data_IF_279317410653
#
_entry.id   IF_279317410653
#
_cell.length_a   1.000
_cell.length_b   1.000
_cell.length_c   1.000
_cell.angle_alpha   90.00
_cell.angle_beta   90.00
_cell.angle_gamma   90.00
#
_symmetry.space_group_name_H-M   'P 1'
#
loop_
_entity.id
_entity.type
_entity.pdbx_description
1 polymer ?
#
# COMPACT_ATOMS: atom_id res chain seq x y z
N UNK A 1 -5.12 28.76 16.14
CA UNK A 1 -5.26 28.14 14.61
C UNK A 1 -4.18 27.23 14.42
N UNK A 2 -5.32 26.44 13.90
CA UNK A 2 -4.45 25.04 13.37
C UNK A 2 -4.16 25.26 11.79
N UNK A 3 -2.33 25.00 11.75
CA UNK A 3 -1.77 25.08 10.66
C UNK A 3 -2.79 24.18 9.34
N UNK A 4 -3.04 24.56 8.48
CA UNK A 4 -3.52 23.90 7.62
C UNK A 4 -2.81 22.20 7.31
N UNK A 5 -3.19 21.42 7.20
CA UNK A 5 -3.04 20.25 7.48
C UNK A 5 -2.21 20.12 5.83
N UNK A 6 -0.93 19.86 5.40
CA UNK A 6 -0.63 19.03 4.32
C UNK A 6 -1.11 17.65 3.89
N UNK A 7 -2.10 17.87 2.84
CA UNK A 7 -2.57 16.36 2.55
C UNK A 7 -1.00 15.29 2.19
N UNK A 8 -0.32 16.13 1.25
CA UNK A 8 1.01 15.66 0.59
C UNK A 8 2.39 16.05 1.21
N UNK A 9 3.00 15.32 0.82
CA UNK A 9 4.32 15.46 1.54
C UNK A 9 5.29 15.59 0.17
N UNK A 10 6.05 16.23 0.38
CA UNK A 10 6.66 16.94 -1.08
C UNK A 10 7.77 15.91 -0.86
N UNK A 11 8.24 15.20 -1.77
CA UNK A 11 9.52 14.23 -1.81
C UNK A 11 10.68 15.03 -1.95
N UNK A 12 11.59 14.81 -1.16
CA UNK A 12 13.20 15.46 -2.25
C UNK A 12 13.38 14.87 -3.38
N UNK A 13 13.65 16.41 -4.13
CA UNK A 13 13.91 16.30 -5.33
C UNK A 13 15.39 16.21 -6.03
N UNK A 14 15.50 14.68 -6.70
CA UNK A 14 16.97 14.20 -7.18
C UNK A 14 16.96 15.75 -8.83
N UNK A 15 18.05 16.68 -8.46
CA UNK A 15 18.56 17.32 -9.73
C UNK A 15 19.49 16.83 -10.28
N UNK A 16 19.04 16.18 -11.60
CA UNK A 16 19.97 15.43 -12.56
C UNK A 16 20.39 16.35 -13.42
N UNK A 17 21.83 16.80 -13.43
CA UNK A 17 23.01 17.74 -13.87
C UNK A 17 23.21 17.05 -15.63
N UNK A 18 23.15 15.92 -15.68
CA UNK A 18 23.26 14.83 -16.67
C UNK A 18 22.53 14.40 -17.87
N UNK A 19 20.80 14.85 -17.83
CA UNK A 19 20.00 14.95 -18.23
C UNK A 19 19.24 16.03 -18.87
N UNK A 20 18.99 16.55 -20.30
CA UNK A 20 18.21 17.94 -20.27
C UNK A 20 17.14 17.16 -19.97
N UNK A 21 16.63 18.35 -19.04
CA UNK A 21 15.14 18.69 -19.11
C UNK A 21 14.04 18.22 -20.02
N UNK A 22 13.53 17.40 -19.84
CA UNK A 22 12.72 16.35 -20.50
C UNK A 22 11.26 16.80 -20.41
N UNK A 23 10.99 18.44 -21.12
CA UNK A 23 10.43 19.40 -21.29
C UNK A 23 8.61 19.14 -21.06
N UNK A 24 8.51 17.75 -19.96
CA UNK A 24 7.14 17.51 -19.87
C UNK A 24 7.05 17.46 -18.01
N UNK A 25 5.83 17.73 -17.89
CA UNK A 25 5.61 18.03 -16.10
C UNK A 25 5.08 16.97 -15.96
N UNK A 26 6.12 16.01 -15.23
CA UNK A 26 5.59 14.74 -14.73
C UNK A 26 5.50 14.87 -13.02
N UNK A 27 4.89 14.24 -12.32
CA UNK A 27 4.42 14.04 -11.21
C UNK A 27 4.46 12.38 -10.76
N UNK A 28 4.65 11.96 -9.97
CA UNK A 28 4.38 10.71 -9.24
C UNK A 28 3.61 10.70 -7.87
N UNK A 29 2.92 9.91 -7.16
CA UNK A 29 2.13 10.19 -6.28
C UNK A 29 2.02 8.79 -5.33
N UNK A 30 2.88 8.30 -4.14
CA UNK A 30 3.11 7.39 -3.52
C UNK A 30 1.40 7.58 -2.52
N UNK A 31 0.74 6.42 -2.84
CA UNK A 31 -0.31 6.34 -1.65
C UNK A 31 -0.31 5.37 -0.97
N UNK A 32 0.18 5.97 0.58
CA UNK A 32 -0.11 4.77 1.74
C UNK A 32 -1.10 3.77 2.27
N UNK A 33 -0.50 2.52 2.55
CA UNK A 33 -1.44 1.29 3.45
C UNK A 33 -2.06 2.17 4.17
N UNK A 34 -2.65 0.95 4.73
CA UNK A 34 -3.31 1.44 6.52
C UNK A 34 -2.24 1.36 7.50
N UNK A 35 -2.35 2.58 8.24
CA UNK A 35 -0.87 3.11 8.70
C UNK A 35 -0.43 2.04 9.98
N UNK A 36 -0.17 0.87 10.43
CA UNK A 36 0.29 -0.06 11.77
C UNK A 36 0.80 0.92 12.84
N UNK A 37 0.36 0.93 14.15
CA UNK A 37 1.10 1.61 15.32
C UNK A 37 1.94 2.23 15.21
N UNK A 38 2.51 3.34 15.14
CA UNK A 38 4.16 3.20 15.14
C UNK A 38 4.78 3.99 13.59
N UNK A 39 4.21 3.80 12.42
CA UNK A 39 4.46 4.46 11.85
C UNK A 39 3.95 6.30 11.34
N UNK A 40 4.85 6.72 10.94
CA UNK A 40 4.85 8.54 10.62
C UNK A 40 4.06 8.52 9.03
N UNK A 41 2.51 9.11 9.13
CA UNK A 41 2.65 9.81 8.00
C UNK A 41 3.38 10.11 6.82
N UNK A 42 4.52 10.95 7.39
CA UNK A 42 5.56 11.74 6.70
C UNK A 42 6.54 10.67 6.01
N UNK A 43 6.59 9.14 6.51
CA UNK A 43 7.78 8.56 6.71
C UNK A 43 7.30 7.62 5.24
N UNK A 44 8.42 8.53 4.06
CA UNK A 44 8.63 7.85 2.86
C UNK A 44 9.73 7.20 2.10
N UNK A 45 10.58 7.53 2.98
CA UNK A 45 12.21 6.44 2.64
C UNK A 45 12.16 5.82 1.78
N UNK A 46 11.32 4.68 2.23
CA UNK A 46 11.69 3.22 1.48
C UNK A 46 11.43 3.50 -0.48
N UNK A 47 9.69 4.22 -0.47
CA UNK A 47 9.14 4.94 -1.23
C UNK A 47 10.42 5.74 -2.68
N UNK A 48 11.18 6.77 -1.95
CA UNK A 48 11.77 7.80 -2.18
C UNK A 48 13.00 6.96 -2.69
N UNK A 49 13.40 5.53 -2.08
CA UNK A 49 14.74 4.39 -2.48
C UNK A 49 14.34 4.66 -3.56
N UNK A 50 13.55 3.58 -4.60
CA UNK A 50 13.12 2.99 -5.53
C UNK A 50 12.71 4.22 -6.16
N UNK A 51 11.86 5.00 -5.66
CA UNK A 51 12.00 6.64 -6.97
C UNK A 51 13.16 6.95 -7.24
N UNK A 52 14.28 6.88 -7.20
CA UNK A 52 15.37 7.63 -7.04
C UNK A 52 15.94 6.75 -8.12
N UNK A 53 15.92 5.56 -8.09
CA UNK A 53 16.49 4.46 -8.58
C UNK A 53 15.68 4.48 -10.19
N UNK A 54 14.12 4.67 -9.93
CA UNK A 54 13.46 4.59 -11.21
C UNK A 54 13.76 5.89 -12.07
N UNK A 55 14.21 7.31 -11.34
CA UNK A 55 14.50 8.66 -12.13
C UNK A 55 15.67 8.69 -12.76
N UNK A 56 17.15 7.81 -11.97
CA UNK A 56 18.19 7.16 -12.39
C UNK A 56 18.11 6.18 -13.89
N UNK A 57 17.39 5.15 -13.79
CA UNK A 57 16.56 4.18 -15.03
C UNK A 57 16.86 4.75 -16.24
N UNK A 58 17.89 4.38 -17.44
CA UNK A 58 17.21 4.62 -18.64
C UNK A 58 16.12 4.13 -19.02
N UNK A 59 16.25 2.83 -18.54
CA UNK A 59 14.57 2.32 -19.49
C UNK A 59 13.11 2.40 -18.39
N UNK A 60 13.35 3.22 -17.44
CA UNK A 60 11.88 3.76 -16.68
C UNK A 60 12.14 5.27 -17.22
N UNK A 61 12.89 5.99 -16.80
CA UNK A 61 12.80 7.14 -16.81
C UNK A 61 11.38 8.09 -16.33
N UNK A 62 11.71 8.19 -15.04
CA UNK A 62 10.61 8.75 -14.30
C UNK A 62 10.87 10.17 -13.98
N UNK A 63 10.06 11.09 -14.00
CA UNK A 63 10.82 12.27 -13.35
C UNK A 63 11.02 12.75 -12.19
N UNK A 64 11.51 13.50 -11.87
CA UNK A 64 12.30 13.29 -10.55
C UNK A 64 10.91 14.38 -9.49
N UNK A 65 10.20 14.58 -9.65
CA UNK A 65 9.08 15.16 -8.70
C UNK A 65 8.06 14.14 -8.53
N UNK A 66 8.01 13.89 -6.64
CA UNK A 66 7.22 12.52 -6.36
C UNK A 66 6.80 13.45 -4.79
N UNK A 67 5.39 13.08 -4.57
CA UNK A 67 4.26 13.21 -3.41
C UNK A 67 4.00 12.17 -2.47
N UNK A 68 4.41 12.10 -1.66
CA UNK A 68 3.97 11.15 -0.59
C UNK A 68 2.12 11.48 -0.15
N UNK A 69 1.02 10.64 -0.19
CA UNK A 69 -0.45 10.71 0.19
C UNK A 69 -0.45 9.92 1.65
N UNK A 70 -0.78 10.12 2.51
CA UNK A 70 -0.99 9.79 3.42
C UNK A 70 -2.85 10.30 3.86
N UNK A 71 -3.22 9.47 4.32
CA UNK A 71 -4.77 9.43 4.48
C UNK A 71 -4.53 9.10 6.21
N UNK A 72 -6.11 9.42 6.52
CA UNK A 72 -6.12 8.85 8.48
C UNK A 72 -7.21 7.48 7.82
N UNK A 73 -6.38 6.20 8.22
CA UNK A 73 -6.85 5.35 7.56
C UNK A 73 -7.12 4.57 9.05
N UNK A 74 -7.03 5.15 10.17
CA UNK A 74 -6.87 4.74 11.42
C UNK A 74 -7.48 5.44 12.76
N UNK A 75 -8.32 5.08 13.40
CA UNK A 75 -9.26 5.89 14.59
C UNK A 75 -8.21 6.62 15.61
N UNK A 76 -8.12 7.74 16.48
CA UNK A 76 -7.44 8.25 17.46
C UNK A 76 -7.23 7.15 18.29
N UNK A 77 -8.45 6.64 18.65
CA UNK A 77 -8.72 5.68 19.77
C UNK A 77 -7.99 4.58 19.69
N UNK A 78 -7.46 3.81 18.50
CA UNK A 78 -6.59 2.77 18.12
C UNK A 78 -5.16 3.17 18.45
N UNK A 79 -4.79 4.77 18.73
CA UNK A 79 -3.46 5.25 19.14
C UNK A 79 -3.17 4.39 21.01
N UNK A 80 -4.62 4.43 21.47
CA UNK A 80 -4.75 3.87 23.20
C UNK A 80 -3.38 2.47 23.14
N UNK A 81 -1.98 2.88 23.51
CA UNK A 81 -1.39 1.44 23.66
C UNK A 81 -2.45 0.68 24.54
N UNK A 82 -2.57 -0.52 24.16
CA UNK A 82 -2.85 -1.56 25.31
C UNK A 82 -0.92 -1.99 25.71
N UNK A 83 -1.13 -1.61 27.12
CA UNK A 83 0.14 -2.34 27.44
C UNK A 83 0.18 -3.56 27.52
N UNK A 84 1.80 -3.90 26.75
CA UNK A 84 2.23 -5.27 26.91
C UNK A 84 2.18 -5.54 27.96
N UNK A 85 1.16 -6.45 28.34
CA UNK A 85 0.56 -6.50 29.86
C UNK A 85 0.48 -8.31 30.38
N UNK A 86 1.61 -8.70 29.27
CA UNK A 86 1.69 -10.30 29.45
C UNK A 86 2.99 -10.16 29.12
N UNK A 87 4.08 -9.82 28.93
CA UNK A 87 5.24 -10.44 29.55
C UNK A 87 6.02 -9.58 30.09
N UNK A 88 5.93 -8.25 30.20
CA UNK A 88 6.10 -6.87 31.04
C UNK A 88 5.54 -7.51 32.65
N UNK A 89 4.09 -7.51 32.35
CA UNK A 89 3.52 -7.38 33.72
C UNK A 89 3.29 -9.13 34.52
N UNK A 90 3.41 -10.14 33.73
CA UNK A 90 3.56 -11.98 34.00
C UNK A 90 4.77 -11.36 34.49
N UNK A 91 5.95 -11.10 33.88
CA UNK A 91 7.64 -10.91 34.22
C UNK A 91 7.86 -10.02 35.57
N UNK A 92 6.70 -9.03 35.75
CA UNK A 92 6.96 -8.50 36.81
C UNK A 92 6.43 -8.56 38.27
N UNK A 93 4.81 -9.43 37.83
CA UNK A 93 4.39 -10.33 38.84
C UNK A 93 5.06 -10.96 38.97
N UNK A 94 5.61 -12.41 38.70
CA UNK A 94 6.55 -13.09 38.50
C UNK A 94 7.57 -12.58 39.90
N UNK A 95 8.61 -11.24 39.44
CA UNK A 95 9.27 -10.98 40.26
C UNK A 95 9.39 -10.52 41.26
N UNK A 96 7.97 -9.34 41.15
CA UNK A 96 7.43 -8.86 42.75
C UNK A 96 6.85 -9.64 43.78
N UNK A 97 6.23 -10.76 42.91
CA UNK A 97 5.73 -11.71 43.69
C UNK A 97 6.46 -13.29 44.01
N UNK A 98 7.44 -13.69 43.64
CA UNK A 98 8.78 -14.55 43.83
C UNK A 98 9.09 -14.78 45.10
N UNK A 99 8.70 -14.17 46.15
CA UNK A 99 8.76 -14.19 47.51
C UNK A 99 7.29 -14.51 48.49
N UNK A 100 6.29 -14.26 47.80
CA UNK A 100 4.90 -14.52 47.95
C UNK A 100 4.11 -15.45 47.10
N UNK A 101 4.94 -16.16 46.25
CA UNK A 101 4.33 -16.83 44.94
C UNK A 101 5.51 -18.89 45.58
N UNK A 102 6.12 -18.33 46.71
CA UNK A 102 5.88 -19.70 47.34
C UNK A 102 5.32 -20.49 48.19
N UNK A 103 4.06 -20.26 47.75
CA UNK A 103 2.80 -20.25 48.82
C UNK A 103 1.40 -20.54 47.29
N UNK A 104 1.47 -20.05 46.58
CA UNK A 104 0.41 -20.28 45.20
C UNK A 104 1.15 -21.14 43.93
N UNK A 105 0.17 -22.03 43.70
CA UNK A 105 0.80 -22.98 42.93
C UNK A 105 1.37 -22.34 41.52
N UNK A 106 2.35 -22.31 40.95
CA UNK A 106 3.42 -22.19 39.85
C UNK A 106 1.90 -22.51 39.19
N UNK A 107 2.35 -20.98 37.91
CA UNK A 107 1.95 -21.00 36.71
C UNK A 107 1.64 -22.49 35.93
N UNK A 108 0.75 -22.55 36.27
CA UNK A 108 0.49 -24.41 35.30
C UNK A 108 1.04 -24.02 33.56
N UNK A 109 1.57 -25.03 33.16
CA UNK A 109 1.58 -24.41 31.27
C UNK A 109 0.19 -24.34 31.10
N UNK A 110 -0.76 -24.72 31.57
CA UNK A 110 -1.84 -24.73 31.02
C UNK A 110 -2.16 -22.88 31.02
N UNK A 111 -2.26 -22.31 32.40
CA UNK A 111 -2.42 -20.62 32.17
C UNK A 111 -1.28 -19.90 31.12
N UNK A 112 -0.13 -20.20 31.36
CA UNK A 112 0.93 -19.84 30.35
C UNK A 112 0.28 -19.63 28.91
N UNK A 113 -0.56 -20.88 28.30
CA UNK A 113 -0.66 -21.25 26.81
C UNK A 113 -2.43 -20.18 26.82
N UNK A 114 -3.27 -20.37 28.22
CA UNK A 114 -4.42 -19.66 28.40
C UNK A 114 -3.95 -18.05 28.00
N UNK A 115 -2.88 -17.71 28.89
CA UNK A 115 -2.22 -16.16 28.64
C UNK A 115 -2.00 -15.95 27.40
N UNK A 116 -0.93 -16.68 26.29
CA UNK A 116 -0.89 -16.69 25.34
C UNK A 116 -2.09 -16.44 23.89
N UNK A 117 -2.53 -17.52 24.14
CA UNK A 117 -3.88 -17.80 23.62
C UNK A 117 -4.96 -16.10 23.70
N UNK A 118 -5.25 -15.82 24.53
CA UNK A 118 -5.48 -14.38 25.00
C UNK A 118 -4.80 -13.32 24.40
N UNK A 119 -4.26 -13.10 24.10
CA UNK A 119 -3.06 -12.15 23.62
C UNK A 119 -3.08 -12.20 22.35
N UNK A 120 -2.99 -13.50 21.58
CA UNK A 120 -3.15 -13.64 20.30
C UNK A 120 -4.37 -13.34 19.12
N UNK A 121 -5.87 -13.51 20.45
CA UNK A 121 -6.77 -13.43 20.53
C UNK A 121 -7.28 -12.11 20.30
N UNK A 122 -6.74 -11.08 21.34
CA UNK A 122 -6.94 -9.67 21.54
C UNK A 122 -5.99 -8.53 19.86
N UNK A 123 -4.94 -9.36 19.93
CA UNK A 123 -3.97 -8.93 18.78
C UNK A 123 -4.68 -8.91 17.27
N UNK A 124 -5.25 -9.75 16.81
CA UNK A 124 -5.86 -10.52 15.57
C UNK A 124 -7.38 -9.91 15.81
N UNK A 125 -7.76 -9.58 17.18
CA UNK A 125 -9.46 -8.74 16.84
C UNK A 125 -8.84 -7.23 16.63
N UNK A 126 -8.11 -6.62 17.33
CA UNK A 126 -7.69 -5.52 16.96
C UNK A 126 -7.20 -4.88 15.34
N UNK A 127 -6.17 -6.01 14.84
CA UNK A 127 -5.95 -5.86 13.45
C UNK A 127 -7.14 -5.67 12.80
N UNK A 128 -8.54 -6.92 13.35
CA UNK A 128 -9.31 -7.29 12.54
C UNK A 128 -10.21 -5.91 12.36
N UNK A 129 -10.57 -5.00 13.35
CA UNK A 129 -11.07 -3.49 13.83
C UNK A 129 -10.12 -2.68 13.10
N UNK A 130 -9.00 -2.46 13.05
CA UNK A 130 -8.28 -1.39 12.80
C UNK A 130 -9.00 -1.21 10.65
N UNK A 131 -8.13 -2.89 10.16
CA UNK A 131 -8.58 -3.04 8.95
C UNK A 131 -9.77 -2.94 8.72
N UNK A 132 -10.86 -3.20 8.89
CA UNK A 132 -12.29 -2.57 8.86
C UNK A 132 -12.84 -1.06 8.76
N UNK A 133 -12.22 -0.41 9.90
CA UNK A 133 -12.11 0.99 10.17
C UNK A 133 -11.51 1.31 8.84
N UNK A 134 -10.08 0.96 8.42
CA UNK A 134 -9.50 1.56 7.19
C UNK A 134 -10.48 1.28 5.83
N UNK A 135 -10.75 -0.07 5.83
CA UNK A 135 -11.81 -0.11 4.51
C UNK A 135 -12.65 0.83 4.44
N UNK A 136 -13.30 1.17 5.84
CA UNK A 136 -14.54 2.06 5.52
C UNK A 136 -13.43 3.56 5.27
N UNK A 137 -13.00 3.70 6.01
CA UNK A 137 -12.29 5.39 5.76
C UNK A 137 -11.57 5.31 4.03
N UNK A 138 -11.26 3.87 3.73
CA UNK A 138 -10.92 4.08 2.32
C UNK A 138 -12.06 4.71 0.90
N UNK A 139 -12.90 3.94 1.66
CA UNK A 139 -14.26 4.38 0.73
C UNK A 139 -15.01 5.78 1.30
N UNK A 140 -15.03 6.34 2.68
CA UNK A 140 -15.27 7.75 3.02
C UNK A 140 -14.76 8.89 2.45
N UNK A 141 -13.28 8.64 2.84
CA UNK A 141 -12.37 9.56 1.86
C UNK A 141 -11.62 9.65 0.47
N UNK A 142 -12.55 8.69 -0.51
CA UNK A 142 -12.09 8.56 -1.84
C UNK A 142 -12.46 9.92 -2.62
N UNK A 143 -13.39 10.53 -2.18
CA UNK A 143 -13.69 11.91 -2.52
C UNK A 143 -12.71 12.91 -2.18
N UNK A 144 -11.75 13.03 -1.29
CA UNK A 144 -10.78 13.95 -1.61
C UNK A 144 -9.72 13.40 -2.17
N UNK A 145 -8.94 12.15 -2.53
CA UNK A 145 -8.25 11.95 -3.26
C UNK A 145 -8.42 12.26 -4.63
N UNK A 146 -9.94 12.12 -5.24
CA UNK A 146 -10.41 11.90 -6.42
C UNK A 146 -9.89 13.51 -6.81
N UNK A 147 -10.00 14.05 -6.08
CA UNK A 147 -10.45 16.17 -6.02
C UNK A 147 -8.93 16.30 -6.15
N UNK A 148 -7.96 15.51 -5.13
CA UNK A 148 -6.60 16.33 -5.70
C UNK A 148 -5.83 15.84 -6.49
N UNK A 149 -5.75 14.38 -7.00
CA UNK A 149 -5.85 13.74 -8.53
C UNK A 149 -6.27 14.37 -9.51
N UNK A 150 -7.37 14.95 -9.35
CA UNK A 150 -7.65 16.07 -10.45
C UNK A 150 -6.86 17.29 -10.38
N UNK A 151 -6.05 18.05 -9.29
CA UNK A 151 -5.83 19.30 -9.20
C UNK A 151 -3.91 18.82 -9.38
N UNK A 152 -3.90 17.72 -9.39
CA UNK A 152 -2.51 17.26 -9.96
C UNK A 152 -2.82 17.02 -11.66
N UNK A 153 -3.71 16.48 -11.56
CA UNK A 153 -3.66 16.21 -13.22
C UNK A 153 -3.62 17.65 -14.51
N UNK A 154 -4.36 18.48 -13.75
CA UNK A 154 -4.27 20.10 -14.17
C UNK A 154 -3.67 20.67 -14.31
N UNK A 155 -2.30 20.52 -13.56
CA UNK A 155 -1.21 21.09 -13.29
C UNK A 155 0.66 20.31 -14.02
N UNK A 156 0.12 19.20 -14.24
CA UNK A 156 1.07 18.02 -14.44
C UNK A 156 0.50 17.66 -16.03
N UNK A 157 1.57 17.73 -17.33
CA UNK A 157 1.17 16.67 -18.04
C UNK A 157 0.99 15.05 -17.86
N UNK A 158 1.39 14.48 -17.56
CA UNK A 158 1.73 13.18 -16.69
C UNK A 158 1.73 12.80 -15.30
N UNK A 159 0.42 12.47 -14.90
CA UNK A 159 0.49 11.88 -13.62
C UNK A 159 0.41 10.35 -13.08
N UNK A 160 1.46 9.41 -12.31
CA UNK A 160 1.53 8.59 -11.89
C UNK A 160 1.02 8.58 -10.71
N UNK A 161 0.43 7.42 -10.37
CA UNK A 161 -0.08 6.62 -8.77
C UNK A 161 0.39 5.53 -8.59
N UNK A 162 1.10 5.51 -7.49
CA UNK A 162 1.35 4.37 -6.89
C UNK A 162 0.98 3.97 -5.39
N UNK A 163 0.02 3.09 -5.34
CA UNK A 163 -0.60 2.61 -4.27
C UNK A 163 -0.48 1.54 -3.41
N UNK A 164 -0.33 1.10 -1.90
CA UNK A 164 0.46 -0.07 -1.60
C UNK A 164 -0.81 -0.46 -0.42
N UNK A 165 -0.58 -2.07 -0.38
CA UNK A 165 -1.99 -2.36 0.25
C UNK A 165 -2.97 -1.86 0.04
N UNK A 166 -3.58 -1.45 1.29
CA UNK A 166 -5.02 -1.35 1.38
C UNK A 166 -5.39 0.61 0.76
N UNK A 167 -3.94 1.68 0.48
CA UNK A 167 -3.69 2.87 -0.85
C UNK A 167 -4.46 2.41 -2.38
N UNK A 168 -3.95 1.05 -2.37
CA UNK A 168 -4.76 0.43 -3.55
C UNK A 168 -6.31 0.65 -3.49
N UNK A 169 -7.10 0.16 -2.51
CA UNK A 169 -8.14 0.50 -2.81
C UNK A 169 -8.64 1.78 -2.40
N UNK A 170 -8.07 2.76 -1.71
CA UNK A 170 -8.35 4.04 -1.51
C UNK A 170 -8.15 4.50 -2.81
N UNK A 171 -7.64 4.43 -4.10
CA UNK A 171 -6.92 4.88 -5.15
C UNK A 171 -8.52 4.17 -6.05
N UNK A 172 -8.48 2.93 -6.20
CA UNK A 172 -10.27 2.20 -6.94
C UNK A 172 -10.98 2.87 -6.49
N UNK A 173 -11.24 3.25 -5.30
CA UNK A 173 -12.29 3.76 -4.66
C UNK A 173 -12.54 5.62 -5.01
N UNK A 174 -11.03 6.06 -5.25
CA UNK A 174 -10.71 7.50 -5.82
C UNK A 174 -10.86 7.80 -7.91
N UNK A 175 -10.71 6.29 -7.91
CA UNK A 175 -10.60 6.89 -9.23
C UNK A 175 -11.95 6.35 -10.06
N UNK A 176 -13.10 5.93 -9.30
CA UNK A 176 -14.31 5.30 -9.31
C UNK A 176 -15.07 6.32 -9.55
N UNK A 177 -14.79 7.37 -9.03
CA UNK A 177 -15.46 8.91 -9.25
C UNK A 177 -14.69 9.52 -9.84
N UNK A 178 -14.12 9.45 -10.79
CA UNK A 178 -13.27 10.21 -11.91
C UNK A 178 -13.87 9.58 -12.98
N UNK A 179 -13.89 10.22 -14.49
CA UNK A 179 -14.75 10.25 -15.53
C UNK A 179 -12.90 9.51 -15.88
N UNK A 180 -12.86 8.63 -16.88
CA UNK A 180 -11.59 7.89 -17.57
C UNK A 180 -10.37 8.98 -18.21
N UNK A 181 -11.04 10.28 -18.64
CA UNK A 181 -10.05 11.75 -18.77
C UNK A 181 -9.44 11.81 -18.01
N UNK A 182 -9.78 11.73 -16.73
CA UNK A 182 -9.37 12.77 -15.71
C UNK A 182 -8.70 12.03 -14.78
N UNK A 183 -8.72 10.68 -14.78
CA UNK A 183 -7.78 9.87 -14.74
C UNK A 183 -6.30 9.87 -14.09
N UNK A 184 -5.21 9.16 -13.67
CA UNK A 184 -3.94 9.55 -13.77
C UNK A 184 -3.75 8.92 -15.32
N UNK A 185 -2.62 8.96 -15.89
CA UNK A 185 -2.31 8.29 -16.79
C UNK A 185 -1.15 7.04 -16.82
N UNK A 186 -1.09 6.75 -15.36
CA UNK A 186 -0.63 5.70 -15.31
C UNK A 186 -0.89 5.21 -13.61
N UNK A 187 -0.81 3.98 -13.46
CA UNK A 187 -1.43 3.39 -11.96
C UNK A 187 -1.01 2.19 -11.61
N UNK A 188 -0.41 1.91 -10.43
CA UNK A 188 0.64 1.31 -10.23
C UNK A 188 0.13 0.40 -8.28
N UNK A 189 -0.30 -0.57 -8.50
CA UNK A 189 -1.11 -1.29 -7.28
C UNK A 189 -0.42 -2.25 -6.74
N UNK A 190 0.50 -2.21 -5.81
CA UNK A 190 1.49 -2.98 -5.08
C UNK A 190 0.60 -3.87 -3.96
N UNK A 191 1.00 -5.06 -4.21
CA UNK A 191 0.31 -6.05 -2.59
C UNK A 191 -1.16 -5.59 -2.61
N UNK A 192 -2.41 -5.20 -3.75
CA UNK A 192 -3.76 -4.85 -2.97
C UNK A 192 -4.45 -5.65 -2.13
N UNK A 193 -4.90 -4.78 -1.06
CA UNK A 193 -5.65 -5.49 -0.24
C UNK A 193 -6.93 -5.36 -0.32
N UNK A 194 -7.35 -5.46 -1.51
CA UNK A 194 -8.95 -5.87 -1.97
C UNK A 194 -9.34 -7.21 -2.73
N UNK A 195 -10.63 -7.34 -3.32
CA UNK A 195 -11.32 -8.52 -3.50
C UNK A 195 -10.75 -8.47 -5.04
N UNK A 196 -10.98 -9.52 -5.78
CA UNK A 196 -11.44 -9.51 -7.13
C UNK A 196 -12.60 -8.75 -7.43
N UNK A 197 -13.74 -8.41 -6.99
CA UNK A 197 -15.02 -8.46 -7.51
C UNK A 197 -14.72 -6.51 -7.30
N UNK A 198 -13.86 -5.71 -6.56
CA UNK A 198 -13.62 -4.47 -6.09
C UNK A 198 -12.96 -4.14 -7.60
N UNK A 199 -12.22 -4.75 -8.15
CA UNK A 199 -11.39 -3.96 -9.06
C UNK A 199 -12.17 -4.56 -10.49
N UNK A 200 -12.61 -5.18 -10.52
CA UNK A 200 -13.59 -5.98 -11.91
C UNK A 200 -14.30 -5.33 -12.51
N UNK A 201 -14.87 -4.17 -12.61
CA UNK A 201 -15.41 -2.50 -13.75
C UNK A 201 -13.72 -2.41 -14.26
N UNK A 202 -12.63 -2.42 -13.88
CA UNK A 202 -11.68 -1.51 -14.03
C UNK A 202 -10.75 -2.22 -14.96
N UNK A 203 -10.88 -3.74 -14.92
CA UNK A 203 -10.11 -5.08 -15.27
C UNK A 203 -10.61 -5.61 -16.45
N UNK A 204 -11.60 -5.56 -16.98
CA UNK A 204 -12.27 -6.65 -17.97
C UNK A 204 -12.25 -6.01 -19.02
N UNK A 205 -11.94 -6.99 -19.97
CA UNK A 205 -12.18 -5.93 -21.64
C UNK A 205 -12.47 -5.44 -21.58
N UNK A 206 -12.10 -4.10 -22.39
CA UNK A 206 -13.06 -2.64 -23.14
C UNK A 206 -13.35 -1.41 -21.93
N UNK A 207 -13.09 -2.03 -20.56
CA UNK A 207 -12.99 -1.36 -19.24
C UNK A 207 -11.84 -0.33 -19.50
N UNK A 208 -11.30 -0.11 -20.18
CA UNK A 208 -10.20 1.04 -20.50
C UNK A 208 -9.34 1.63 -19.46
N UNK A 209 -9.20 0.22 -18.06
CA UNK A 209 -8.49 0.58 -17.22
C UNK A 209 -8.78 1.55 -15.91
N UNK A 210 -7.79 1.28 -14.76
CA UNK A 210 -8.38 2.19 -14.14
C UNK A 210 -7.33 3.87 -14.20
N UNK A 211 -6.06 3.38 -15.21
CA UNK A 211 -5.18 4.57 -15.61
C UNK A 211 -5.85 4.73 -17.17
N UNK A 212 -5.85 5.59 -17.27
CA UNK A 212 -5.91 6.35 -18.72
C UNK A 212 -5.12 5.43 -19.91
N UNK A 213 -3.76 5.33 -19.34
CA UNK A 213 -3.04 4.69 -20.50
C UNK A 213 -2.63 3.02 -19.59
N UNK A 214 -2.51 3.10 -18.43
CA UNK A 214 -2.04 2.01 -17.65
C UNK A 214 -2.06 1.51 -16.41
N UNK A 215 -2.48 0.14 -16.13
CA UNK A 215 -2.95 0.19 -14.55
C UNK A 215 -2.10 -0.93 -14.80
N UNK A 216 -1.15 -1.32 -13.45
CA UNK A 216 -0.46 -2.38 -13.30
C UNK A 216 -0.75 -2.88 -11.92
N UNK A 217 -1.14 -4.63 -11.64
CA UNK A 217 -1.49 -5.19 -10.69
C UNK A 217 -0.04 -5.82 -9.99
N UNK A 218 0.57 -5.81 -9.12
CA UNK A 218 1.71 -6.26 -8.48
C UNK A 218 1.37 -7.26 -7.37
N UNK A 219 1.53 -8.66 -7.37
CA UNK A 219 0.80 -9.40 -6.37
C UNK A 219 2.34 -10.39 -6.46
N UNK A 220 2.29 -11.13 -5.31
CA UNK A 220 3.38 -11.65 -4.67
C UNK A 220 2.84 -13.22 -3.92
N UNK A 221 2.86 -14.23 -4.70
CA UNK A 221 2.65 -15.88 -3.61
C UNK A 221 3.06 -15.63 -2.10
N UNK A 222 4.46 -15.41 -2.28
CA UNK A 222 5.16 -14.92 -1.09
C UNK A 222 4.15 -14.44 0.31
N UNK A 223 3.85 -13.06 -0.13
CA UNK A 223 2.74 -12.29 0.37
C UNK A 223 1.70 -13.00 1.42
N UNK A 224 2.01 -14.07 1.91
CA UNK A 224 1.09 -14.57 2.75
C UNK A 224 0.25 -13.52 3.92
N UNK A 225 0.72 -12.42 4.12
CA UNK A 225 0.31 -11.47 4.79
C UNK A 225 -1.15 -11.41 4.53
N UNK A 226 -1.52 -10.95 3.12
CA UNK A 226 -3.21 -11.06 2.97
C UNK A 226 -3.58 -12.11 3.42
N UNK A 227 -3.04 -13.41 2.57
CA UNK A 227 -3.56 -14.60 2.83
C UNK A 227 -4.13 -15.15 3.83
N UNK A 228 -3.47 -14.68 4.88
CA UNK A 228 -4.27 -15.36 6.68
C UNK A 228 -4.45 -14.39 7.37
N UNK A 229 -3.96 -13.02 7.13
CA UNK A 229 -4.65 -11.89 7.91
C UNK A 229 -6.06 -11.58 7.18
N UNK A 230 -6.08 -11.44 6.16
CA UNK A 230 -7.05 -10.46 5.11
C UNK A 230 -8.41 -11.49 4.46
N UNK A 231 -7.80 -13.04 4.72
CA UNK A 231 -8.92 -13.78 4.25
C UNK A 231 -9.80 -14.36 5.23
N UNK A 232 -9.91 -14.06 6.50
CA UNK A 232 -10.41 -14.03 8.24
C UNK A 232 -10.92 -12.99 8.07
N UNK A 233 -10.71 -11.41 7.30
CA UNK A 233 -11.49 -10.38 7.28
C UNK A 233 -12.33 -10.43 5.81
N UNK A 234 -11.85 -10.91 5.01
CA UNK A 234 -12.45 -10.53 3.52
C UNK A 234 -13.60 -12.33 3.59
N UNK A 235 -14.02 -12.27 4.57
CA UNK A 235 -15.05 -13.77 4.87
C UNK A 235 -14.89 -14.54 3.94
N UNK A 236 -13.55 -15.04 3.86
CA UNK A 236 -12.99 -16.32 3.30
C UNK A 236 -12.42 -16.48 1.62
N UNK A 237 -12.42 -14.82 1.13
CA UNK A 237 -12.10 -14.37 -0.09
C UNK A 237 -10.31 -14.22 -0.17
N UNK A 238 -9.87 -14.26 -1.35
CA UNK A 238 -8.26 -13.80 -1.30
C UNK A 238 -8.10 -12.70 -1.91
N UNK A 239 -7.53 -11.72 -1.03
CA UNK A 239 -6.60 -10.39 -1.92
C UNK A 239 -6.44 -10.54 -3.10
N UNK A 240 -6.25 -9.59 -4.26
CA UNK A 240 -5.73 -9.58 -5.28
C UNK A 240 -4.25 -9.26 -5.16
N UNK A 241 -3.72 -9.01 -4.23
CA UNK A 241 -2.27 -8.50 -3.81
C UNK A 241 -1.56 -9.90 -3.07
N UNK A 242 -2.29 -11.51 -3.22
CA UNK A 242 -1.69 -12.38 -3.06
C UNK A 242 -1.75 -13.80 -3.89
N UNK A 243 -2.65 -13.81 -5.06
CA UNK A 243 -2.91 -14.45 -5.85
C UNK A 243 -2.98 -13.60 -7.62
N UNK A 244 -2.76 -12.10 -7.39
CA UNK A 244 -3.48 -12.26 -8.94
C UNK A 244 -4.76 -11.61 -9.22
N UNK A 245 -4.83 -12.11 -10.29
CA UNK A 245 -6.27 -12.28 -11.01
C UNK A 245 -6.34 -13.41 -11.82
N UNK A 246 -6.63 -14.88 -11.11
CA UNK A 246 -5.92 -16.06 -12.73
C UNK A 246 -7.08 -15.89 -13.49
N UNK A 247 -6.92 -16.97 -14.47
CA UNK A 247 -8.44 -17.25 -15.68
C UNK A 247 -8.95 -16.31 -15.99
N UNK A 248 -8.62 -14.88 -16.06
CA UNK A 248 -8.84 -13.90 -16.98
C UNK A 248 -8.64 -12.64 -17.68
N UNK A 249 -9.31 -13.13 -18.81
CA UNK A 249 -8.91 -11.72 -20.18
C UNK A 249 -8.81 -10.33 -19.28
N UNK A 250 -7.59 -10.01 -19.14
CA UNK A 250 -7.75 -8.92 -18.76
C UNK A 250 -8.06 -7.41 -20.10
N UNK A 251 -8.37 -5.99 -19.92
CA UNK A 251 -8.04 -4.84 -20.74
C UNK A 251 -7.01 -4.57 -21.10
N UNK A 252 -6.40 -4.13 -22.46
CA UNK A 252 -5.20 -4.12 -22.87
C UNK A 252 -4.36 -2.93 -22.11
N UNK A 253 -5.18 -2.04 -21.28
CA UNK A 253 -4.28 -0.93 -20.52
C UNK A 253 -3.64 -1.54 -19.18
N UNK A 254 -4.41 -3.14 -18.65
CA UNK A 254 -3.81 -3.46 -17.74
C UNK A 254 -2.92 -4.82 -17.72
N UNK A 255 -1.89 -4.48 -17.30
CA UNK A 255 -0.89 -5.89 -16.61
C UNK A 255 -0.93 -6.33 -14.96
N UNK A 256 -0.65 -7.96 -15.35
CA UNK A 256 -0.56 -8.15 -14.01
C UNK A 256 0.98 -8.48 -14.02
N UNK A 257 1.99 -8.70 -12.68
CA UNK A 257 3.41 -8.73 -12.74
C UNK A 257 3.22 -9.48 -11.45
N UNK A 258 4.00 -10.90 -11.13
CA UNK A 258 4.15 -11.63 -10.64
C UNK A 258 5.76 -10.87 -9.48
N UNK A 259 6.09 -10.09 -8.27
CA UNK A 259 6.76 -9.52 -8.01
C UNK A 259 7.74 -10.26 -6.91
N UNK A 260 7.13 -11.53 -6.76
CA UNK A 260 7.78 -12.65 -5.99
C UNK A 260 9.29 -12.65 -6.17
N UNK A 261 9.37 -13.33 -7.15
CA UNK A 261 11.53 -13.06 -7.74
C UNK A 261 11.89 -11.66 -7.12
N UNK A 262 11.52 -10.54 -6.89
CA UNK A 262 11.58 -9.19 -6.47
C UNK A 262 12.05 -9.25 -4.89
N UNK A 263 11.39 -9.69 -3.92
CA UNK A 263 11.05 -9.75 -2.72
C UNK A 263 12.07 -10.58 -1.68
N UNK A 264 12.58 -10.38 -1.10
CA UNK A 264 13.63 -11.08 -0.08
C UNK A 264 13.00 -11.95 0.83
N UNK A 265 12.03 -11.45 1.08
CA UNK A 265 11.53 -12.38 2.16
C UNK A 265 9.97 -13.47 1.95
N UNK A 266 9.43 -14.07 2.96
CA UNK A 266 8.12 -14.06 2.75
C UNK A 266 6.90 -13.86 3.75
N UNK A 267 5.86 -14.04 4.21
CA UNK A 267 5.11 -13.25 5.46
C UNK A 267 5.09 -11.28 5.07
N UNK A 268 5.35 -10.73 6.51
CA UNK A 268 5.23 -9.75 6.33
C UNK A 268 6.50 -8.95 6.00
N UNK A 269 7.51 -9.70 5.78
CA UNK A 269 8.25 -8.80 5.21
C UNK A 269 8.33 -8.81 3.84
N UNK A 270 7.73 -9.85 3.41
CA UNK A 270 7.79 -9.90 1.38
C UNK A 270 6.66 -8.03 1.69
N UNK A 271 5.30 -8.25 2.78
CA UNK A 271 4.53 -6.99 2.11
C UNK A 271 5.31 -5.93 2.30
N UNK A 272 6.40 -5.75 3.55
CA UNK A 272 6.96 -4.55 3.44
C UNK A 272 7.95 -3.94 2.34
N UNK A 273 8.50 -4.97 1.48
CA UNK A 273 9.64 -4.94 0.50
C UNK A 273 9.08 -4.81 -0.90
N UNK A 274 7.61 -4.03 -0.70
CA UNK A 274 6.94 -3.72 -2.15
C UNK A 274 7.56 -2.10 -2.27
N UNK A 275 7.77 -1.12 -1.45
CA UNK A 275 8.30 0.23 -1.37
C UNK A 275 9.85 0.33 -1.20
N UNK A 276 10.48 -0.51 -1.38
CA UNK A 276 11.86 -0.04 -1.05
C UNK A 276 12.63 -1.26 -2.26
N UNK A 277 11.74 -2.59 -2.89
CA UNK A 277 12.28 -2.85 -4.34
C UNK A 277 11.49 -2.69 -4.96
N UNK A 278 10.49 -1.68 -5.45
CA UNK A 278 9.82 -1.18 -6.05
C UNK A 278 10.58 -1.12 -7.68
N UNK A 279 11.56 -0.79 -7.15
CA UNK A 279 12.16 -0.14 -8.85
C UNK A 279 13.15 -1.75 -9.62
N UNK A 280 12.80 -2.44 -8.93
CA UNK A 280 13.19 -4.06 -9.28
C UNK A 280 12.14 -4.67 -10.28
N UNK A 281 11.30 -4.18 -10.23
CA UNK A 281 10.20 -4.93 -10.54
C UNK A 281 8.77 -4.12 -11.54
N UNK A 282 8.75 -2.48 -10.95
CA UNK A 282 8.35 -1.89 -12.02
C UNK A 282 8.62 -2.20 -13.35
N UNK A 283 7.16 -1.90 -14.00
CA UNK A 283 7.47 -1.64 -15.37
C UNK A 283 7.66 -0.63 -16.41
N UNK A 284 8.58 -0.62 -17.12
CA UNK A 284 9.06 0.56 -17.97
C UNK A 284 8.03 0.97 -18.50
N UNK A 285 8.01 2.26 -18.63
CA UNK A 285 7.28 3.03 -19.83
C UNK A 285 7.79 2.33 -20.95
N UNK A 286 7.42 1.55 -22.29
CA UNK A 286 7.83 1.50 -23.28
C UNK A 286 7.08 2.75 -23.94
N UNK A 287 8.21 3.32 -24.06
CA UNK A 287 7.85 4.20 -25.40
C UNK A 287 6.88 3.75 -26.58
N UNK A 288 5.88 4.13 -26.84
CA UNK A 288 5.74 3.74 -28.38
C UNK A 288 6.38 4.97 -29.20
N UNK A 289 7.52 4.65 -29.62
CA UNK A 289 8.05 5.27 -31.01
C UNK A 289 6.90 5.86 -31.89
N UNK A 290 6.65 6.83 -32.21
CA UNK A 290 5.69 7.32 -33.47
C UNK A 290 6.40 6.30 -34.38
N UNK A 291 5.55 5.32 -35.14
CA UNK A 291 5.71 5.03 -36.39
C UNK A 291 5.74 6.26 -37.38
N UNK A 292 7.52 6.16 -37.52
CA UNK A 292 7.93 6.35 -38.67
C UNK A 292 7.37 5.72 -39.77
N UNK A 293 6.24 5.65 -40.01
CA UNK A 293 5.55 4.93 -41.25
C UNK A 293 5.08 6.41 -42.09
N UNK A 294 6.36 6.96 -42.47
CA UNK A 294 6.74 7.58 -43.51
C UNK A 294 7.82 6.94 -44.53
N UNK A 295 7.83 5.69 -45.76
CA UNK A 295 7.99 5.87 -46.85
C UNK A 295 7.78 4.87 -47.72
#
# INVERSE_FOLDING_TARGET
MAAPRKFFTELPKLKMLSRPEDNRSEVTVYVKGFLAQGESPERFEDWLHSHRLLVLSRQHNWGPAALGYSWPSGSPLSQIPIPFATLGSTAYLISQNWKRLSHLRLPTPASIVGAVAMDIGLHAARLAYQFSTATRESHERAEMLAWRLLDLRRKYDTLRVVGHSLGCRHIVEACSLMSHNERPDAIHLCAPALVQRDILPYIQPNSGGLGRQKTVIYYSHKDITLGILLRALLKGEQAVGEIGIPDMELDKTVTMVDASPSLGGFYVQAHTDYADKFHYFALANKRVLPNNDTR
#
